data_IF_663554051382
#
_entry.id   IF_663554051382
#
_cell.length_a   1.000
_cell.length_b   1.000
_cell.length_c   1.000
_cell.angle_alpha   90.00
_cell.angle_beta   90.00
_cell.angle_gamma   90.00
#
_symmetry.space_group_name_H-M   'P 1'
#
loop_
_entity.id
_entity.type
_entity.pdbx_description
1 polymer ?
#
# COMPACT_ATOMS: atom_id res chain seq x y z
N UNK A 1 -20.74 3.65 16.18
CA UNK A 1 -20.39 2.60 15.18
C UNK A 1 -20.55 2.62 13.32
N UNK A 2 -22.11 3.48 13.46
CA UNK A 2 -22.42 3.43 11.92
C UNK A 2 -21.44 4.47 11.35
N UNK A 3 -22.04 5.91 11.91
CA UNK A 3 -21.15 7.02 11.28
C UNK A 3 -19.44 6.39 10.87
N UNK A 4 -19.00 5.91 11.42
CA UNK A 4 -17.37 5.82 11.63
C UNK A 4 -17.32 4.54 10.76
N UNK A 5 -18.01 3.84 10.61
CA UNK A 5 -17.91 2.69 9.52
C UNK A 5 -18.12 3.62 8.01
N UNK A 6 -19.73 4.33 7.82
CA UNK A 6 -19.64 5.02 6.97
C UNK A 6 -18.44 5.89 6.26
N UNK A 7 -17.55 6.69 6.72
CA UNK A 7 -16.62 7.07 6.90
C UNK A 7 -15.51 6.69 6.40
N UNK A 8 -15.32 5.36 7.13
CA UNK A 8 -13.82 4.00 6.57
C UNK A 8 -14.60 3.71 5.34
N UNK A 9 -15.74 3.55 4.78
CA UNK A 9 -15.96 3.02 3.76
C UNK A 9 -15.80 3.99 2.05
N UNK A 10 -15.91 5.64 2.93
CA UNK A 10 -15.69 6.81 1.45
C UNK A 10 -14.26 6.43 1.28
N UNK A 11 -13.37 6.50 2.58
CA UNK A 11 -11.86 5.89 2.36
C UNK A 11 -11.43 4.97 1.46
N UNK A 12 -12.19 4.15 1.85
CA UNK A 12 -11.63 2.77 0.73
C UNK A 12 -12.49 2.91 -0.42
N UNK A 13 -13.52 3.57 -1.11
CA UNK A 13 -13.60 4.17 -2.24
C UNK A 13 -12.48 4.72 -2.69
N UNK A 14 -11.96 5.53 -2.35
CA UNK A 14 -10.81 6.92 -2.47
C UNK A 14 -9.42 5.82 -2.83
N UNK A 15 -9.41 4.65 -1.80
CA UNK A 15 -7.75 3.93 -2.07
C UNK A 15 -7.95 2.89 -2.97
N UNK A 16 -9.24 2.82 -3.50
CA UNK A 16 -9.43 1.44 -4.74
C UNK A 16 -9.64 2.30 -6.09
N UNK A 17 -8.85 3.25 -6.57
CA UNK A 17 -8.35 3.76 -7.38
C UNK A 17 -6.98 4.32 -7.50
N UNK A 18 -6.23 4.16 -6.58
CA UNK A 18 -4.74 4.61 -6.35
C UNK A 18 -3.96 3.63 -7.20
N UNK A 19 -4.19 2.18 -6.85
CA UNK A 19 -3.06 1.18 -7.02
C UNK A 19 -3.22 0.96 -8.58
N UNK A 20 -3.95 0.85 -9.07
CA UNK A 20 -4.68 0.99 -10.73
C UNK A 20 -4.02 1.37 -11.50
N UNK A 21 -4.45 3.05 -10.90
CA UNK A 21 -3.67 3.98 -11.73
C UNK A 21 -2.31 4.60 -11.85
N UNK A 22 -1.93 4.00 -10.39
CA UNK A 22 -0.07 4.24 -10.17
C UNK A 22 0.19 3.11 -11.32
N UNK A 23 -0.19 1.85 -11.16
CA UNK A 23 0.51 0.86 -11.96
C UNK A 23 0.93 1.02 -13.74
N UNK A 24 -0.84 2.00 -13.80
CA UNK A 24 -0.75 2.18 -15.55
C UNK A 24 0.30 3.30 -15.38
N UNK A 25 0.15 4.01 -14.81
CA UNK A 25 1.60 5.33 -14.98
C UNK A 25 2.74 4.39 -15.11
N UNK A 26 3.11 3.70 -14.01
CA UNK A 26 4.44 3.24 -13.79
C UNK A 26 4.70 1.91 -15.41
N UNK A 27 3.81 1.21 -15.66
CA UNK A 27 3.99 0.79 -16.92
C UNK A 27 3.97 1.52 -17.94
N UNK A 28 3.92 2.49 -18.26
CA UNK A 28 3.75 3.27 -19.57
C UNK A 28 4.94 4.72 -19.18
N UNK A 29 5.87 4.60 -18.15
CA UNK A 29 7.14 5.27 -17.54
C UNK A 29 8.15 4.69 -18.15
N UNK A 30 7.99 3.32 -17.48
CA UNK A 30 9.28 2.42 -17.46
C UNK A 30 9.23 1.21 -18.08
N UNK A 31 10.78 0.64 -18.64
CA UNK A 31 10.72 -0.57 -19.79
C UNK A 31 10.33 -1.87 -18.78
N UNK A 32 9.68 -2.86 -19.56
CA UNK A 32 9.35 -4.12 -19.39
C UNK A 32 10.73 -4.35 -17.95
N UNK A 33 12.43 -4.37 -18.56
CA UNK A 33 13.76 -5.18 -17.58
C UNK A 33 13.75 -4.37 -16.56
N UNK A 34 13.07 -3.03 -16.26
CA UNK A 34 13.17 -2.44 -14.75
C UNK A 34 11.79 -2.22 -14.39
N UNK A 35 11.07 -2.76 -14.92
CA UNK A 35 9.40 -2.83 -14.09
C UNK A 35 9.27 -3.51 -13.05
N UNK A 36 9.86 -4.29 -13.08
CA UNK A 36 9.36 -5.10 -11.31
C UNK A 36 10.34 -3.92 -9.75
N UNK A 37 11.25 -3.33 -10.13
CA UNK A 37 12.03 -2.28 -9.45
C UNK A 37 11.37 -1.34 -9.26
N UNK A 38 10.30 -0.81 -10.39
CA UNK A 38 9.64 0.30 -10.70
C UNK A 38 8.54 0.19 -9.70
N UNK A 39 8.08 -0.94 -9.91
CA UNK A 39 6.77 -1.25 -9.05
C UNK A 39 7.49 -1.36 -7.65
N UNK A 40 8.04 -2.42 -7.41
CA UNK A 40 8.40 -2.22 -5.72
C UNK A 40 9.00 -1.31 -5.39
N UNK A 41 9.82 0.01 -5.71
CA UNK A 41 9.76 1.01 -5.13
C UNK A 41 8.36 1.63 -4.90
N UNK A 42 7.79 1.71 -5.96
CA UNK A 42 6.20 2.15 -5.43
C UNK A 42 5.65 1.62 -4.36
N UNK A 43 5.81 0.01 -4.29
CA UNK A 43 4.93 -0.65 -3.01
C UNK A 43 6.01 -0.57 -1.90
N UNK A 44 6.65 -0.39 -1.82
CA UNK A 44 7.57 -0.05 -0.69
C UNK A 44 7.15 1.29 0.33
N UNK A 45 6.57 1.87 -0.16
CA UNK A 45 5.39 3.26 0.15
C UNK A 45 4.56 2.50 1.30
N UNK A 46 4.35 1.69 0.99
CA UNK A 46 2.86 0.66 1.75
C UNK A 46 3.89 0.25 2.81
N UNK A 47 5.22 0.10 2.92
CA UNK A 47 5.50 -0.54 4.22
C UNK A 47 5.92 0.46 4.92
N UNK A 48 6.40 1.30 4.55
CA UNK A 48 7.36 2.97 4.87
C UNK A 48 6.21 3.16 5.43
N UNK A 49 5.02 4.30 4.83
CA UNK A 49 3.40 4.50 5.48
C UNK A 49 3.18 3.63 6.79
N UNK A 50 2.94 2.56 6.51
CA UNK A 50 2.34 1.40 7.50
C UNK A 50 3.23 2.08 8.99
N UNK A 51 4.73 1.84 8.61
CA UNK A 51 6.07 1.39 9.61
C UNK A 51 5.70 2.64 10.77
N UNK A 52 6.06 4.06 9.98
CA UNK A 52 5.84 5.63 10.06
C UNK A 52 3.92 5.45 10.80
N UNK A 53 3.27 4.98 10.37
CA UNK A 53 1.82 5.13 11.13
C UNK A 53 1.91 4.42 12.31
N UNK A 54 2.82 3.66 12.84
CA UNK A 54 2.74 3.05 14.35
C UNK A 54 4.04 3.75 14.83
N UNK A 55 5.00 4.06 13.82
CA UNK A 55 5.76 4.94 15.10
C UNK A 55 5.31 6.61 15.15
N UNK A 56 4.64 7.10 14.32
CA UNK A 56 3.92 8.12 14.88
C UNK A 56 2.60 8.23 15.73
N UNK A 57 1.65 7.19 15.72
CA UNK A 57 0.60 6.33 16.13
C UNK A 57 0.72 6.06 17.68
N UNK A 58 2.67 5.62 17.71
CA UNK A 58 3.02 4.97 19.20
C UNK A 58 3.22 6.34 20.03
N UNK A 59 3.94 7.61 19.32
CA UNK A 59 4.79 8.52 19.60
C UNK A 59 3.58 9.52 20.49
N UNK A 60 2.12 9.77 19.54
CA UNK A 60 0.96 10.57 19.66
C UNK A 60 0.27 9.37 21.22
N UNK A 61 0.11 8.62 20.77
CA UNK A 61 -0.40 7.45 22.11
C UNK A 61 0.70 8.04 23.71
N UNK A 62 1.86 7.95 23.27
CA UNK A 62 2.67 8.58 24.29
C UNK A 62 1.71 9.81 25.09
N UNK A 63 1.97 10.64 23.91
CA UNK A 63 1.86 12.10 24.49
C UNK A 63 0.13 12.10 24.88
N UNK A 64 -0.66 10.93 24.12
CA UNK A 64 -2.60 11.41 24.35
C UNK A 64 -2.75 10.63 26.10
N UNK A 65 -1.76 9.62 26.42
CA UNK A 65 -2.08 9.59 28.03
C UNK A 65 -1.64 9.97 28.73
N UNK A 66 -0.59 11.40 28.95
CA UNK A 66 -0.35 12.36 29.40
C UNK A 66 -0.60 13.76 29.37
N UNK A 67 -1.92 13.78 27.91
CA UNK A 67 -2.55 15.14 28.59
C UNK A 67 -4.22 14.78 28.51
N UNK A 68 -4.48 16.33 29.72
CA UNK A 68 -5.12 16.20 30.13
C UNK A 68 -6.59 17.00 29.15
N UNK A 69 -7.79 16.75 28.44
CA UNK A 69 -8.38 16.99 27.83
C UNK A 69 -8.27 18.33 27.41
N UNK A 70 -8.11 18.56 25.63
CA UNK A 70 -7.48 19.64 25.20
C UNK A 70 -9.08 19.98 24.37
N UNK A 71 -9.29 21.53 24.55
CA UNK A 71 -10.41 22.32 23.66
C UNK A 71 -9.68 22.63 22.90
N UNK A 72 -9.86 22.64 21.91
CA UNK A 72 -9.49 22.83 20.59
C UNK A 72 -10.89 24.08 20.15
N UNK A 73 -10.26 25.06 19.58
CA UNK A 73 -11.31 26.70 19.05
C UNK A 73 -11.97 26.23 17.59
N UNK A 74 -13.28 26.20 17.43
CA UNK A 74 -14.09 25.79 16.90
C UNK A 74 -14.50 24.41 16.40
N UNK A 75 -14.07 23.36 17.30
CA UNK A 75 -14.11 21.47 17.42
C UNK A 75 -14.52 21.25 18.87
N UNK A 76 -14.24 21.96 19.75
CA UNK A 76 -14.71 21.90 21.26
C UNK A 76 -14.09 20.99 21.71
N UNK A 77 -14.36 19.83 22.81
CA UNK A 77 -13.78 18.77 23.69
C UNK A 77 -12.97 17.59 22.67
N UNK A 78 -11.64 17.32 22.01
CA UNK A 78 -10.97 16.53 22.19
C UNK A 78 -10.57 15.64 23.17
N UNK A 79 -11.06 14.44 22.32
CA UNK A 79 -10.69 13.25 23.19
C UNK A 79 -9.20 13.11 23.22
N UNK A 80 -8.42 12.38 23.53
CA UNK A 80 -6.78 11.68 23.35
C UNK A 80 -6.58 11.59 22.25
N UNK A 81 -7.16 10.12 21.87
CA UNK A 81 -7.86 9.46 20.62
C UNK A 81 -8.02 10.43 19.38
N UNK A 82 -8.58 11.17 19.26
CA UNK A 82 -9.08 12.00 17.94
C UNK A 82 -7.70 12.78 17.86
N UNK A 83 -6.22 13.36 18.94
CA UNK A 83 -5.76 13.68 17.94
C UNK A 83 -4.29 13.15 16.98
N UNK A 84 -4.86 11.52 17.08
CA UNK A 84 -3.66 10.40 16.20
C UNK A 84 -4.46 10.89 14.67
N UNK A 85 -6.08 11.07 14.71
CA UNK A 85 -6.65 11.29 13.01
C UNK A 85 -6.30 12.81 12.69
N UNK A 86 -5.91 13.62 13.72
CA UNK A 86 -5.56 15.02 13.32
C UNK A 86 -4.18 15.30 13.13
N UNK A 87 -3.39 14.35 13.66
CA UNK A 87 -2.14 14.56 13.54
C UNK A 87 -1.49 13.55 12.60
N UNK A 88 -2.44 12.67 11.97
CA UNK A 88 -1.71 11.63 10.41
C UNK A 88 -2.76 12.54 9.18
N UNK A 89 -3.90 13.05 9.76
CA UNK A 89 -4.70 13.43 8.28
C UNK A 89 -4.18 14.92 8.04
N UNK A 90 -3.65 15.53 8.77
CA UNK A 90 -2.94 17.04 8.29
C UNK A 90 -2.11 16.47 7.26
N UNK A 91 -0.95 16.32 7.59
CA UNK A 91 0.10 15.59 6.36
C UNK A 91 -0.16 15.03 4.94
N UNK A 92 -1.71 14.51 5.28
CA UNK A 92 -2.55 13.62 4.20
C UNK A 92 -2.69 14.54 3.26
N UNK A 93 -3.44 15.83 3.75
CA UNK A 93 -4.01 17.10 2.75
C UNK A 93 -2.83 17.81 2.31
N UNK A 94 -1.61 17.69 2.50
CA UNK A 94 -0.28 18.33 1.81
C UNK A 94 0.09 17.54 1.09
N UNK A 95 0.02 16.16 1.00
CA UNK A 95 0.70 15.45 -0.06
C UNK A 95 -0.86 15.26 -1.26
N UNK A 96 -2.07 15.53 -1.12
CA UNK A 96 -3.11 15.48 -1.55
C UNK A 96 -2.67 16.69 -2.54
N UNK A 97 -2.54 18.07 -2.04
CA UNK A 97 -2.01 19.46 -2.35
C UNK A 97 -0.77 19.29 -3.74
N UNK A 98 0.69 18.40 -3.12
CA UNK A 98 1.41 18.08 -4.06
C UNK A 98 1.35 17.17 -5.37
N UNK A 99 0.13 16.32 -5.08
CA UNK A 99 -0.52 15.60 -6.33
C UNK A 99 -0.60 16.46 -7.42
N UNK A 100 -1.02 17.17 -7.36
CA UNK A 100 -1.95 18.65 -7.98
C UNK A 100 -0.98 18.84 -8.93
N UNK A 101 0.42 18.71 -8.44
CA UNK A 101 1.47 19.48 -9.19
C UNK A 101 2.21 18.53 -10.52
N UNK A 102 1.47 17.05 -10.07
CA UNK A 102 1.79 15.62 -11.14
C UNK A 102 1.83 16.22 -12.15
N UNK A 103 2.59 16.07 -13.66
CA UNK A 103 2.13 15.87 -14.65
C UNK A 103 1.49 14.48 -15.45
N UNK A 104 0.28 14.59 -16.25
CA UNK A 104 -0.34 13.16 -16.73
C UNK A 104 1.40 12.40 -17.99
N UNK A 105 1.91 11.63 -17.74
CA UNK A 105 2.97 11.53 -18.48
C UNK A 105 2.03 10.80 -19.77
N UNK A 106 3.00 10.40 -20.87
CA UNK A 106 2.16 10.36 -22.28
C UNK A 106 2.28 8.92 -22.20
N UNK A 107 0.53 8.44 -22.55
CA UNK A 107 0.57 7.02 -22.41
C UNK A 107 0.92 6.21 -23.67
N UNK A 108 1.78 5.30 -23.53
CA UNK A 108 2.43 4.30 -24.23
C UNK A 108 0.89 3.71 -25.13
N UNK A 109 -0.20 3.40 -23.92
CA UNK A 109 -0.92 2.92 -25.39
C UNK A 109 -1.63 3.34 -26.56
N UNK A 110 -1.38 4.52 -26.79
CA UNK A 110 -1.61 4.77 -28.24
C UNK A 110 -0.86 3.55 -29.26
N UNK A 111 -2.05 3.53 -30.25
CA UNK A 111 -1.90 2.94 -31.20
C UNK A 111 -0.73 3.33 -32.20
N UNK A 112 0.49 2.28 -32.23
CA UNK A 112 2.18 2.30 -32.75
C UNK A 112 1.90 2.48 -34.45
N UNK A 113 0.84 2.58 -34.81
CA UNK A 113 -0.02 2.58 -36.33
C UNK A 113 -0.65 4.00 -36.45
N UNK A 114 -1.27 5.10 -35.37
CA UNK A 114 -1.58 6.04 -35.20
C UNK A 114 -1.98 6.50 -33.65
N UNK A 115 -0.54 7.29 -33.23
CA UNK A 115 -0.41 8.25 -32.50
C UNK A 115 -2.05 8.55 -32.05
N UNK A 116 -2.89 8.97 -33.05
CA UNK A 116 -3.90 9.74 -32.79
C UNK A 116 -5.15 9.19 -31.85
N UNK A 117 -5.24 7.66 -32.25
CA UNK A 117 -5.87 6.65 -31.72
C UNK A 117 -5.43 5.77 -30.29
N UNK A 118 -6.40 6.14 -29.35
CA UNK A 118 -6.31 5.55 -28.34
C UNK A 118 -6.91 4.41 -28.61
N UNK A 119 -6.12 2.94 -28.16
CA UNK A 119 -6.47 1.69 -27.89
C UNK A 119 -7.57 1.74 -27.17
N UNK A 120 -8.71 1.47 -27.60
CA UNK A 120 -10.05 1.07 -26.18
C UNK A 120 -10.02 -0.03 -25.55
N UNK A 121 -10.30 -0.04 -24.80
CA UNK A 121 -10.38 -1.53 -23.43
C UNK A 121 -11.24 -2.23 -24.23
N UNK A 122 -10.98 -3.40 -24.15
CA UNK A 122 -11.57 -4.50 -24.55
C UNK A 122 -13.39 -4.57 -24.02
N UNK A 123 -14.25 -5.22 -24.53
CA UNK A 123 -15.40 -5.00 -24.10
C UNK A 123 -15.92 -6.09 -22.77
N UNK A 124 -16.52 -5.72 -21.78
CA UNK A 124 -16.62 -6.73 -20.75
C UNK A 124 -16.72 -7.98 -21.09
N UNK A 125 -17.51 -8.04 -22.16
CA UNK A 125 -18.34 -9.64 -22.17
C UNK A 125 -16.88 -10.07 -23.04
N UNK A 126 -16.10 -9.91 -23.56
CA UNK A 126 -14.61 -10.40 -23.83
C UNK A 126 -13.42 -10.55 -22.73
N UNK A 127 -13.34 -9.75 -21.56
CA UNK A 127 -13.23 -9.50 -20.46
C UNK A 127 -13.43 -10.88 -19.74
N UNK A 128 -14.66 -11.39 -19.76
CA UNK A 128 -15.67 -12.03 -19.03
C UNK A 128 -15.19 -13.44 -19.16
N UNK A 129 -15.62 -13.67 -20.84
CA UNK A 129 -14.91 -14.76 -21.63
C UNK A 129 -13.58 -15.08 -21.29
N UNK A 130 -12.83 -14.31 -21.51
CA UNK A 130 -11.28 -14.47 -20.68
C UNK A 130 -11.01 -15.09 -19.62
N UNK A 131 -11.36 -14.19 -18.46
CA UNK A 131 -11.59 -14.66 -17.41
C UNK A 131 -11.89 -16.25 -17.01
N UNK A 132 -13.31 -16.83 -18.17
CA UNK A 132 -13.98 -17.71 -17.68
C UNK A 132 -12.77 -18.80 -18.40
N UNK A 133 -12.07 -18.64 -19.38
CA UNK A 133 -11.26 -19.47 -20.39
C UNK A 133 -10.37 -19.35 -19.33
N UNK A 134 -9.51 -18.57 -18.18
CA UNK A 134 -8.44 -19.45 -17.74
C UNK A 134 -8.36 -19.07 -16.37
N UNK A 135 -9.78 -19.82 -16.17
CA UNK A 135 -10.63 -19.76 -14.31
C UNK A 135 -9.17 -20.28 -13.57
N UNK A 136 -8.82 -21.46 -13.77
CA UNK A 136 -8.03 -22.10 -12.76
C UNK A 136 -7.10 -21.03 -12.58
N UNK A 137 -6.09 -20.59 -13.23
CA UNK A 137 -5.11 -19.41 -12.89
C UNK A 137 -5.25 -18.34 -12.55
N UNK A 138 -6.46 -18.07 -12.40
CA UNK A 138 -7.55 -16.53 -11.91
C UNK A 138 -7.22 -17.03 -10.33
N UNK A 139 -8.16 -18.24 -10.33
CA UNK A 139 -8.44 -18.65 -9.00
C UNK A 139 -7.58 -18.81 -8.32
N UNK A 140 -6.00 -19.90 -8.59
CA UNK A 140 -5.35 -20.16 -7.70
C UNK A 140 -4.24 -18.63 -7.23
N UNK A 141 -3.95 -17.78 -8.29
CA UNK A 141 -3.59 -16.51 -7.75
C UNK A 141 -4.10 -15.52 -6.99
N UNK A 142 -5.56 -15.56 -7.21
CA UNK A 142 -6.15 -14.96 -6.11
C UNK A 142 -6.51 -15.96 -4.86
N UNK A 143 -6.45 -16.80 -4.94
CA UNK A 143 -6.15 -17.62 -3.98
C UNK A 143 -4.74 -17.10 -2.70
N UNK A 144 -3.67 -17.17 -3.64
CA UNK A 144 -2.07 -17.37 -2.89
C UNK A 144 -2.36 -15.72 -2.47
N UNK A 145 -2.98 -14.72 -2.98
CA UNK A 145 -2.75 -13.01 -2.84
C UNK A 145 -3.53 -13.06 -1.27
N UNK A 146 -4.71 -14.23 -1.66
CA UNK A 146 -6.03 -13.89 -0.01
C UNK A 146 -5.12 -14.41 0.57
N UNK A 147 -4.82 -15.81 0.59
CA UNK A 147 -3.67 -16.42 1.61
C UNK A 147 -2.45 -15.46 2.55
N UNK A 148 -2.01 -14.85 1.64
CA UNK A 148 -0.55 -14.14 1.66
C UNK A 148 -0.94 -12.78 2.50
N UNK A 149 -2.15 -12.25 2.47
CA UNK A 149 -3.06 -11.20 2.93
C UNK A 149 -3.21 -11.28 4.07
N UNK A 150 -3.61 -12.77 4.28
CA UNK A 150 -4.30 -12.56 5.62
C UNK A 150 -3.15 -12.77 6.91
N UNK A 151 -2.16 -13.48 6.35
CA UNK A 151 -0.86 -13.88 7.18
C UNK A 151 -0.45 -12.63 7.74
N UNK A 152 -0.36 -11.65 6.23
CA UNK A 152 0.36 -10.06 6.57
C UNK A 152 -0.80 -8.93 7.24
N UNK A 153 -2.01 -9.43 7.72
CA UNK A 153 -2.94 -8.64 8.19
C UNK A 153 -2.97 -9.16 9.67
N UNK A 154 -3.18 -10.33 9.94
CA UNK A 154 -2.75 -11.17 11.14
C UNK A 154 -1.64 -10.93 11.97
N UNK A 155 -0.69 -11.07 10.82
CA UNK A 155 0.95 -10.19 12.02
C UNK A 155 0.71 -8.43 12.55
N UNK A 156 -0.28 -8.05 11.55
CA UNK A 156 0.10 -6.61 11.56
C UNK A 156 -1.19 -6.15 12.74
N UNK A 157 -1.97 -7.07 13.52
CA UNK A 157 -2.62 -7.12 14.41
C UNK A 157 -2.25 -7.92 15.32
N UNK A 158 -2.05 -8.70 15.45
CA UNK A 158 -1.26 -9.25 16.63
C UNK A 158 0.03 -9.73 17.31
N UNK A 159 0.78 -8.92 16.57
CA UNK A 159 2.50 -8.90 17.10
C UNK A 159 2.54 -7.74 17.52
N UNK A 160 2.04 -6.64 17.71
CA UNK A 160 1.87 -5.39 18.35
C UNK A 160 1.18 -6.07 20.19
N UNK A 161 0.19 -6.43 19.73
CA UNK A 161 -0.35 -7.50 21.02
C UNK A 161 0.32 -8.13 21.56
N UNK A 162 0.80 -9.06 20.73
CA UNK A 162 2.00 -9.87 21.87
C UNK A 162 3.48 -8.96 21.85
N UNK A 163 3.70 -8.55 21.88
CA UNK A 163 4.63 -7.52 22.34
C UNK A 163 4.38 -6.69 23.56
N UNK A 164 3.60 -6.13 23.85
CA UNK A 164 2.31 -5.74 24.73
C UNK A 164 2.28 -6.65 25.99
N UNK A 165 1.77 -7.90 25.74
CA UNK A 165 0.76 -8.83 26.66
C UNK A 165 2.11 -9.59 27.33
N UNK A 166 3.21 -9.98 26.46
CA UNK A 166 4.17 -11.27 26.79
C UNK A 166 5.48 -10.43 26.82
N UNK A 167 5.69 -9.79 26.51
CA UNK A 167 7.16 -8.81 26.44
C UNK A 167 6.95 -7.60 27.08
N UNK A 168 5.36 -7.06 28.12
CA UNK A 168 5.27 -5.89 28.68
C UNK A 168 5.98 -4.48 28.29
N UNK A 169 5.83 -4.56 26.65
CA UNK A 169 6.22 -3.51 26.47
C UNK A 169 4.94 -2.38 26.07
N UNK A 170 5.15 -1.40 26.42
CA UNK A 170 4.08 -0.13 26.11
C UNK A 170 3.44 -0.05 25.07
N UNK A 171 2.23 0.67 24.76
CA UNK A 171 1.89 0.63 23.15
C UNK A 171 2.95 1.69 22.62
N UNK A 172 3.23 3.01 23.47
CA UNK A 172 4.47 3.76 22.73
C UNK A 172 5.33 2.84 22.08
N UNK A 173 6.35 2.02 23.04
CA UNK A 173 7.21 1.58 23.10
C UNK A 173 7.29 0.64 21.63
N UNK A 174 6.04 -0.15 21.37
CA UNK A 174 5.88 -1.19 20.67
C UNK A 174 5.40 -0.72 19.21
N UNK A 175 4.70 0.82 18.85
CA UNK A 175 4.70 1.38 18.27
C UNK A 175 5.97 2.05 17.49
N UNK A 176 6.84 2.09 18.25
CA UNK A 176 8.00 2.82 17.60
C UNK A 176 8.78 1.40 17.54
N UNK A 177 9.38 0.24 18.11
CA UNK A 177 10.36 -0.17 17.99
C UNK A 177 9.78 -1.33 16.83
N UNK A 178 8.40 -1.52 16.64
CA UNK A 178 7.67 -1.93 15.26
C UNK A 178 7.57 -2.14 14.28
N UNK A 179 7.36 -0.37 14.61
CA UNK A 179 6.97 0.77 13.43
C UNK A 179 8.58 0.98 12.50
N UNK A 180 9.44 0.68 13.28
CA UNK A 180 10.73 0.79 12.81
C UNK A 180 11.18 -0.46 11.92
N UNK A 181 10.80 -1.24 12.74
CA UNK A 181 11.22 -3.20 11.73
C UNK A 181 10.37 -3.18 10.52
N UNK A 182 9.16 -2.87 10.99
CA UNK A 182 8.20 -2.75 9.52
C UNK A 182 8.84 -1.83 8.44
N UNK A 183 9.38 -0.44 8.41
CA UNK A 183 9.81 0.09 7.49
C UNK A 183 10.99 -0.36 6.94
N UNK A 184 12.01 -0.58 7.71
CA UNK A 184 13.51 -1.06 7.30
C UNK A 184 13.51 -2.32 6.67
N UNK A 185 12.95 -3.63 7.34
CA UNK A 185 12.84 -5.18 6.90
C UNK A 185 11.97 -5.09 5.62
N UNK A 186 10.61 -4.41 6.01
CA UNK A 186 9.42 -4.50 5.16
C UNK A 186 9.94 -3.76 3.56
N UNK A 187 10.65 -2.70 3.77
CA UNK A 187 10.90 -1.65 3.15
C UNK A 187 12.39 -3.11 1.62
N UNK A 188 13.12 -3.17 2.72
CA UNK A 188 14.14 -4.05 2.06
C UNK A 188 14.23 -5.19 1.35
N UNK A 189 12.72 -5.57 2.25
CA UNK A 189 12.27 -7.42 1.71
C UNK A 189 11.50 -6.69 0.10
N UNK A 190 10.74 -5.84 -0.54
CA UNK A 190 10.37 -5.77 -1.41
C UNK A 190 10.92 -5.30 -2.56
N UNK A 191 11.85 -4.20 -1.95
CA UNK A 191 13.06 -3.78 -2.80
C UNK A 191 13.54 -4.60 -3.58
N UNK A 192 14.52 -5.31 -2.30
CA UNK A 192 15.27 -6.50 -2.97
C UNK A 192 14.82 -7.31 -3.73
N UNK A 193 14.11 -7.94 -3.64
CA UNK A 193 12.72 -9.02 -4.02
C UNK A 193 12.44 -8.08 -5.64
N UNK A 194 12.05 -7.56 -6.25
CA UNK A 194 11.52 -6.53 -7.05
C UNK A 194 13.19 -6.77 -7.65
N UNK A 195 14.21 -6.06 -7.54
CA UNK A 195 15.28 -6.18 -8.09
C UNK A 195 15.97 -8.00 -8.27
N UNK A 196 15.94 -8.52 -7.68
CA UNK A 196 16.44 -9.81 -7.74
C UNK A 196 15.25 -10.31 -8.97
N UNK A 197 13.96 -10.22 -8.95
CA UNK A 197 13.04 -10.60 -10.11
C UNK A 197 13.91 -10.16 -11.52
N UNK A 198 14.04 -8.92 -11.36
CA UNK A 198 14.59 -8.48 -12.90
C UNK A 198 15.89 -8.88 -12.92
N UNK A 199 16.96 -8.71 -12.16
CA UNK A 199 17.94 -9.54 -12.39
C UNK A 199 18.11 -11.02 -12.91
N UNK A 200 17.00 -11.99 -12.61
CA UNK A 200 16.50 -13.29 -13.20
C UNK A 200 15.71 -13.64 -14.56
N UNK A 201 15.25 -12.36 -14.57
CA UNK A 201 14.39 -11.94 -15.99
C UNK A 201 15.26 -11.71 -17.13
N UNK A 202 16.15 -10.49 -16.67
CA UNK A 202 17.45 -9.61 -17.39
C UNK A 202 18.58 -11.79 -18.13
N UNK A 203 18.76 -12.76 -17.25
CA UNK A 203 19.41 -14.18 -17.32
C UNK A 203 18.38 -14.77 -18.21
N UNK A 204 17.27 -14.51 -18.68
CA UNK A 204 16.53 -15.30 -19.40
C UNK A 204 15.32 -16.49 -18.54
N UNK A 205 15.46 -15.97 -17.40
CA UNK A 205 14.19 -16.87 -16.49
C UNK A 205 13.39 -16.42 -17.05
N UNK A 206 12.16 -16.74 -17.44
CA UNK A 206 10.50 -16.33 -18.10
C UNK A 206 9.66 -16.12 -16.83
N UNK A 207 9.98 -17.15 -16.00
CA UNK A 207 9.12 -17.58 -14.17
C UNK A 207 9.75 -17.08 -13.21
N UNK A 208 11.47 -16.03 -13.36
CA UNK A 208 11.64 -15.10 -12.18
C UNK A 208 10.82 -14.85 -11.07
N UNK A 209 9.68 -13.87 -11.92
CA UNK A 209 8.44 -13.18 -11.00
C UNK A 209 8.24 -14.34 -9.96
N UNK A 210 8.01 -15.50 -10.84
CA UNK A 210 6.83 -16.42 -9.55
C UNK A 210 8.20 -16.75 -9.02
N UNK A 211 8.97 -16.98 -9.22
CA UNK A 211 10.06 -18.17 -8.25
C UNK A 211 10.20 -17.03 -7.30
N UNK A 212 10.36 -15.55 -7.59
CA UNK A 212 11.18 -14.66 -6.13
C UNK A 212 9.83 -14.33 -5.44
N UNK A 213 8.51 -14.44 -5.96
CA UNK A 213 7.29 -14.30 -5.15
C UNK A 213 7.14 -15.94 -4.19
N UNK A 214 7.73 -17.30 -4.82
CA UNK A 214 7.07 -18.17 -3.79
C UNK A 214 8.73 -18.29 -2.65
N UNK A 215 9.82 -17.60 -2.85
CA UNK A 215 10.84 -17.70 -2.26
C UNK A 215 10.51 -16.47 -0.53
N UNK A 216 9.88 -15.41 -1.48
CA UNK A 216 9.96 -14.30 -0.01
C UNK A 216 8.55 -14.74 0.70
#
# INVERSE_FOLDING_TARGET
FWTFAFYRMGVGVGEATLSPSAYSIITDMFRPERLAVAISLYSAGIYIGSGLAQVFGGIVIGFAVSATELTVPLVGHVAPWQYVFFAVGFPGLLFTLALLTVREPVRRNRSKSDPSKVIQPPPISEVVAYIRANSRTFLFHNLGIAFTSFVSYGAAYWVPSYLIRVHGLSAQETGIYYGWVVVIFGTAGIVLGGYLADILTQRGKAEAKIQVSICG
#
